data_IF_702658464693
#
_entry.id   IF_702658464693
#
_cell.length_a   1.000
_cell.length_b   1.000
_cell.length_c   1.000
_cell.angle_alpha   90.00
_cell.angle_beta   90.00
_cell.angle_gamma   90.00
#
_symmetry.space_group_name_H-M   'P 1'
#
loop_
_entity.id
_entity.type
_entity.pdbx_description
1 polymer ?
#
# COMPACT_ATOMS: atom_id res chain seq x y z
N UNK A 1 43.36 -10.05 6.62
CA UNK A 1 42.68 -8.96 6.60
C UNK A 1 41.98 -8.59 5.05
N UNK A 2 41.11 -9.34 5.09
CA UNK A 2 40.47 -9.06 3.51
C UNK A 2 39.36 -7.68 3.82
N UNK A 3 39.40 -7.02 2.78
CA UNK A 3 38.08 -6.14 2.59
C UNK A 3 36.82 -7.05 2.67
N UNK A 4 35.96 -6.47 3.57
CA UNK A 4 34.57 -6.72 3.60
C UNK A 4 33.67 -5.71 2.83
N UNK A 5 33.66 -5.82 1.41
CA UNK A 5 33.16 -5.09 0.49
C UNK A 5 31.61 -5.26 0.78
N UNK A 6 31.33 -4.23 1.08
CA UNK A 6 30.18 -3.36 1.56
C UNK A 6 29.13 -3.81 0.59
N UNK A 7 28.22 -4.48 0.71
CA UNK A 7 27.70 -5.04 -0.78
C UNK A 7 26.43 -3.53 -1.22
N UNK A 8 26.80 -2.37 -1.93
CA UNK A 8 26.03 -2.05 -2.74
C UNK A 8 24.58 -1.82 -2.41
N UNK A 9 24.93 -0.20 -1.73
CA UNK A 9 23.29 0.49 -1.42
C UNK A 9 22.74 0.27 -2.80
N UNK A 10 22.28 -1.03 -3.46
CA UNK A 10 21.52 -1.51 -4.89
C UNK A 10 20.15 -0.45 -4.54
N UNK A 11 19.85 0.91 -5.19
CA UNK A 11 18.78 1.89 -5.21
C UNK A 11 17.35 1.38 -4.98
N UNK A 12 17.12 0.68 -4.19
CA UNK A 12 15.08 0.14 -3.83
C UNK A 12 14.45 1.08 -4.62
N UNK A 13 13.87 0.72 -5.72
CA UNK A 13 13.27 0.76 -6.19
C UNK A 13 11.97 1.47 -5.27
N UNK A 14 11.16 2.58 -5.65
CA UNK A 14 10.28 3.42 -5.13
C UNK A 14 9.07 3.87 -5.80
N UNK A 15 8.00 4.19 -5.28
CA UNK A 15 6.62 4.54 -5.67
C UNK A 15 6.22 5.21 -4.85
N UNK A 16 5.33 6.00 -5.17
CA UNK A 16 3.98 7.01 -4.51
C UNK A 16 2.23 7.29 -5.17
N UNK A 17 1.60 5.88 -4.33
CA UNK A 17 0.09 6.23 -4.68
C UNK A 17 -0.96 7.05 -4.17
N UNK A 18 -1.40 7.95 -4.59
CA UNK A 18 -2.13 9.03 -4.06
C UNK A 18 -3.56 8.60 -4.72
N UNK A 19 -4.42 8.42 -4.17
CA UNK A 19 -5.66 7.73 -3.86
C UNK A 19 -6.61 9.30 -3.44
N UNK A 20 -7.22 9.87 -3.76
CA UNK A 20 -8.69 10.57 -3.33
C UNK A 20 -10.25 10.06 -3.25
N UNK A 21 -10.87 9.92 -2.18
CA UNK A 21 -12.06 9.31 -2.60
C UNK A 21 -12.86 10.63 -1.94
N UNK A 22 -13.71 11.18 -2.80
CA UNK A 22 -14.52 12.16 -3.01
C UNK A 22 -16.33 11.68 -2.06
N UNK A 23 -17.12 12.74 -1.47
CA UNK A 23 -17.82 11.98 -0.52
C UNK A 23 -17.79 11.28 0.56
N UNK A 24 -16.85 11.07 0.87
CA UNK A 24 -16.29 10.65 1.70
C UNK A 24 -17.36 10.52 3.19
N UNK A 25 -18.66 11.11 3.66
CA UNK A 25 -19.56 11.29 4.26
C UNK A 25 -20.05 9.79 3.86
N UNK A 26 -20.95 9.77 2.52
CA UNK A 26 -21.64 8.56 1.78
C UNK A 26 -20.84 7.32 2.77
N UNK A 27 -19.24 7.27 2.65
CA UNK A 27 -18.46 5.95 2.44
C UNK A 27 -19.29 5.56 4.36
N UNK A 28 -18.87 6.59 5.05
CA UNK A 28 -19.17 6.37 6.49
C UNK A 28 -20.58 6.03 6.77
N UNK A 29 -21.31 5.71 6.30
CA UNK A 29 -22.89 6.02 6.34
C UNK A 29 -23.35 4.63 5.14
N UNK A 30 -22.81 4.20 4.30
CA UNK A 30 -23.43 3.15 3.55
C UNK A 30 -22.89 2.17 3.13
N UNK A 31 -21.29 2.31 3.05
CA UNK A 31 -20.44 0.87 2.53
C UNK A 31 -19.55 0.44 3.51
N UNK A 32 -19.28 -0.85 3.09
CA UNK A 32 -18.19 -1.86 4.61
C UNK A 32 -16.57 -1.53 4.02
N UNK A 33 -16.58 -1.12 2.96
CA UNK A 33 -15.34 -1.26 2.09
C UNK A 33 -15.26 -0.04 0.78
N UNK A 34 -14.18 -0.05 0.48
CA UNK A 34 -13.84 0.80 -0.96
C UNK A 34 -12.56 0.69 -1.24
N UNK A 35 -12.75 0.10 -2.68
CA UNK A 35 -11.43 -0.46 -3.55
C UNK A 35 -10.87 1.19 -4.18
N UNK A 36 -9.48 1.35 -4.10
CA UNK A 36 -9.18 2.14 -5.61
C UNK A 36 -9.17 1.61 -6.75
N UNK A 37 -8.91 2.31 -7.76
CA UNK A 37 -8.11 1.82 -8.99
C UNK A 37 -6.95 1.03 -8.76
N UNK A 38 -6.79 0.27 -9.61
CA UNK A 38 -5.61 -0.83 -9.76
C UNK A 38 -4.46 0.11 -10.18
N UNK A 39 -3.63 0.48 -9.69
CA UNK A 39 -1.73 0.49 -10.28
C UNK A 39 -1.07 -0.32 -10.49
N UNK A 40 -0.34 0.07 -11.34
CA UNK A 40 0.82 -0.78 -12.08
C UNK A 40 2.13 -0.02 -12.04
N UNK A 41 3.03 -0.95 -11.09
CA UNK A 41 4.90 -0.36 -10.86
C UNK A 41 5.98 -1.36 -11.63
N UNK A 42 6.04 -0.44 -12.92
CA UNK A 42 6.98 -0.89 -13.54
C UNK A 42 7.77 -1.20 -13.40
N UNK A 43 8.51 -0.20 -12.21
CA UNK A 43 10.10 -0.96 -11.34
C UNK A 43 9.70 -1.70 -10.29
N UNK A 44 8.74 -2.34 -10.00
CA UNK A 44 8.54 -3.25 -9.41
C UNK A 44 7.99 -4.86 -10.09
N UNK A 45 8.69 -5.07 -11.07
CA UNK A 45 8.53 -5.97 -12.15
C UNK A 45 6.95 -6.31 -12.56
N UNK A 46 6.68 -4.78 -13.10
CA UNK A 46 5.19 -4.95 -13.34
C UNK A 46 4.06 -5.65 -12.57
N UNK A 47 4.16 -5.47 -11.13
CA UNK A 47 3.59 -5.58 -10.19
C UNK A 47 2.03 -4.92 -10.30
N UNK A 48 0.81 -5.58 -9.63
CA UNK A 48 -0.56 -4.63 -10.04
C UNK A 48 -1.17 -4.58 -8.45
N UNK A 49 -1.52 -3.82 -7.93
CA UNK A 49 -2.21 -3.17 -6.78
C UNK A 49 -3.11 -2.84 -6.81
N UNK A 50 -3.83 -2.66 -5.57
CA UNK A 50 -4.61 -1.68 -5.22
C UNK A 50 -4.70 -1.47 -3.60
N UNK A 51 -5.68 -0.38 -3.37
CA UNK A 51 -5.74 -0.03 -1.92
C UNK A 51 -6.93 -0.33 -1.53
N UNK A 52 -7.47 -0.83 -0.03
CA UNK A 52 -8.87 -1.45 0.06
C UNK A 52 -8.97 -0.58 1.41
N UNK A 53 -10.23 0.33 1.68
CA UNK A 53 -9.80 1.22 2.88
C UNK A 53 -11.63 0.79 3.51
N UNK A 54 -11.68 0.21 4.52
CA UNK A 54 -13.09 -0.49 5.11
C UNK A 54 -12.81 -0.32 6.63
N UNK A 55 -14.28 -0.30 7.21
CA UNK A 55 -14.32 0.39 8.43
C UNK A 55 -14.54 -0.97 9.44
N UNK A 56 -13.90 -1.40 10.38
CA UNK A 56 -14.06 -2.56 11.21
C UNK A 56 -15.34 -2.58 11.82
N UNK A 57 -15.67 -3.91 12.21
CA UNK A 57 -17.00 -4.62 12.84
C UNK A 57 -17.39 -3.63 13.98
N UNK A 58 -16.46 -2.91 14.62
CA UNK A 58 -16.32 -1.85 15.60
C UNK A 58 -17.05 -0.87 15.17
N UNK A 59 -17.19 -0.16 14.18
CA UNK A 59 -17.11 1.13 13.45
C UNK A 59 -16.86 1.84 13.80
N UNK A 60 -15.35 1.83 14.89
CA UNK A 60 -14.98 2.98 15.44
C UNK A 60 -13.59 3.29 15.10
N UNK A 61 -13.16 2.33 13.69
CA UNK A 61 -11.72 2.91 13.39
C UNK A 61 -11.92 2.51 11.78
N UNK A 62 -11.31 2.93 11.02
CA UNK A 62 -11.06 3.17 9.75
C UNK A 62 -9.69 2.21 9.29
N UNK A 63 -9.73 0.79 9.19
CA UNK A 63 -8.77 -0.07 8.36
C UNK A 63 -8.64 0.18 7.33
N UNK A 64 -7.39 -0.02 6.69
CA UNK A 64 -6.88 -0.11 5.06
C UNK A 64 -5.79 -1.33 4.72
N UNK A 65 -6.16 -2.11 3.91
CA UNK A 65 -5.18 -3.00 3.29
C UNK A 65 -4.25 -2.25 1.86
N UNK A 66 -3.14 -3.29 1.61
CA UNK A 66 -2.72 -2.98 0.26
C UNK A 66 -3.03 -4.78 -0.27
N UNK A 67 -3.36 -4.61 -1.36
CA UNK A 67 -3.51 -5.98 -1.84
C UNK A 67 -3.16 -6.07 -3.41
N UNK A 68 -2.04 -7.39 -3.68
CA UNK A 68 -1.17 -7.72 -4.60
C UNK A 68 -2.46 -8.73 -5.72
N UNK A 69 -2.51 -8.26 -6.69
CA UNK A 69 -3.60 -8.70 -8.03
C UNK A 69 -2.45 -9.80 -8.73
N UNK A 70 -3.23 -10.99 -9.22
CA UNK A 70 -2.46 -11.90 -9.77
C UNK A 70 -1.86 -11.26 -11.01
N UNK A 71 -0.64 -10.48 -10.73
CA UNK A 71 0.21 -9.96 -11.81
C UNK A 71 1.16 -11.03 -12.57
N UNK A 72 2.22 -10.46 -13.75
CA UNK A 72 2.96 -11.32 -14.47
C UNK A 72 4.12 -10.71 -12.83
N UNK A 73 4.15 -10.63 -12.11
CA UNK A 73 5.30 -10.23 -11.51
C UNK A 73 5.82 -11.61 -10.48
N UNK A 74 7.18 -11.65 -9.78
CA UNK A 74 7.79 -12.85 -9.00
C UNK A 74 6.67 -13.54 -8.04
N UNK A 75 6.24 -14.87 -7.80
CA UNK A 75 5.42 -15.00 -6.80
C UNK A 75 5.16 -14.37 -5.42
N UNK A 76 6.47 -13.91 -5.04
CA UNK A 76 6.35 -13.04 -3.95
C UNK A 76 7.92 -11.83 -4.10
N UNK A 77 7.11 -10.71 -3.21
CA UNK A 77 7.66 -9.63 -3.30
C UNK A 77 7.73 -9.16 -1.61
N UNK A 78 8.92 -8.68 -1.89
CA UNK A 78 9.03 -7.99 -0.23
C UNK A 78 9.27 -6.15 -0.58
N UNK A 79 7.75 -5.97 0.35
CA UNK A 79 8.23 -4.10 0.07
C UNK A 79 8.31 -3.58 1.67
N UNK A 80 8.89 -2.67 1.80
CA UNK A 80 8.80 -1.57 2.67
C UNK A 80 8.13 -0.33 1.84
N UNK A 81 6.98 -0.17 2.97
CA UNK A 81 5.74 0.78 2.68
C UNK A 81 5.35 1.56 3.66
N UNK A 82 4.80 3.00 3.51
CA UNK A 82 4.43 3.93 3.85
C UNK A 82 3.05 3.93 3.85
N UNK A 83 2.03 4.24 4.63
CA UNK A 83 0.62 4.29 4.26
C UNK A 83 0.62 5.83 5.49
N UNK A 84 -0.06 6.51 4.86
CA UNK A 84 -0.31 8.11 5.46
C UNK A 84 -2.05 8.94 4.53
N UNK A 85 -2.67 8.68 5.94
CA UNK A 85 -3.91 9.79 5.72
C UNK A 85 -3.22 11.40 5.35
N UNK A 86 -3.61 11.80 4.34
CA UNK A 86 -3.01 13.29 4.25
C UNK A 86 -4.03 14.57 4.34
N UNK A 87 -4.16 15.57 4.86
CA UNK A 87 -4.96 16.70 5.17
C UNK A 87 -5.00 17.14 3.65
N UNK A 88 -6.08 18.06 3.62
CA UNK A 88 -6.21 19.12 2.67
C UNK A 88 -4.70 20.11 2.24
N UNK A 89 -3.79 20.03 3.09
CA UNK A 89 -2.80 20.89 2.45
C UNK A 89 -1.71 19.99 1.54
N UNK A 90 -2.19 18.54 1.44
CA UNK A 90 -1.42 17.40 0.97
C UNK A 90 -0.02 16.86 2.37
N UNK A 91 -0.17 17.44 3.55
CA UNK A 91 0.65 17.27 4.74
C UNK A 91 0.14 16.07 4.94
N UNK A 92 1.08 14.76 5.79
CA UNK A 92 0.44 14.00 6.32
C UNK A 92 -0.04 13.96 8.00
N UNK A 93 -1.44 13.83 7.78
CA UNK A 93 -2.10 13.55 9.41
C UNK A 93 -1.83 12.64 10.23
N UNK A 94 -1.67 10.88 9.07
CA UNK A 94 -1.29 10.03 10.57
C UNK A 94 -0.71 9.20 9.26
N UNK A 95 0.63 8.60 9.79
CA UNK A 95 1.67 7.54 9.31
C UNK A 95 1.85 6.51 10.03
N UNK A 96 2.02 5.38 8.97
CA UNK A 96 2.45 3.89 9.05
C UNK A 96 3.14 3.42 8.68
N UNK A 97 4.24 2.79 9.28
CA UNK A 97 5.78 2.36 8.24
C UNK A 97 5.97 0.80 8.20
N UNK A 98 5.94 -0.02 7.96
CA UNK A 98 6.44 -1.03 7.77
C UNK A 98 6.68 -2.09 6.53
N UNK A 99 7.19 -3.35 6.92
CA UNK A 99 7.93 -4.04 5.74
C UNK A 99 6.73 -5.41 5.98
N UNK A 100 6.71 -6.12 4.95
CA UNK A 100 5.70 -7.47 4.08
C UNK A 100 6.30 -7.85 3.19
N UNK A 101 6.14 -9.30 3.05
CA UNK A 101 6.74 -10.30 2.04
C UNK A 101 4.92 -10.59 1.37
N UNK A 102 4.64 -10.21 0.27
CA UNK A 102 3.61 -10.72 -0.12
C UNK A 102 3.10 -11.65 -1.39
N UNK A 103 2.56 -12.38 -1.18
CA UNK A 103 2.49 -14.00 -2.46
C UNK A 103 1.36 -13.23 -3.77
N UNK A 104 0.94 -13.05 -4.26
CA UNK A 104 0.12 -12.92 -5.54
C UNK A 104 -1.45 -13.11 -4.81
N UNK A 105 -2.27 -12.66 -5.02
CA UNK A 105 -3.55 -12.79 -4.56
C UNK A 105 -4.08 -12.69 -2.73
N UNK A 106 -2.58 -12.06 -2.35
CA UNK A 106 -3.03 -11.85 -0.85
C UNK A 106 -2.78 -10.69 -0.85
N UNK A 107 -2.73 -9.70 0.62
CA UNK A 107 -3.02 -8.68 1.25
C UNK A 107 -2.56 -8.48 2.57
N UNK A 108 -2.14 -7.60 2.15
CA UNK A 108 -2.21 -6.75 4.32
C UNK A 108 -2.90 -5.70 4.78
N UNK A 109 -3.49 -6.59 6.17
CA UNK A 109 -3.97 -5.75 6.71
C UNK A 109 -3.70 -5.01 7.90
N UNK A 110 -3.73 -3.49 7.64
CA UNK A 110 -3.16 -2.31 9.19
C UNK A 110 -4.31 -1.58 9.45
#
# INVERSE_FOLDING_TARGET
>A
MADVADKSDEKRTHFTYIWAIENGSFFFSFTQFVSSPVFIVESMEKTEWYLEIFRTSEGSHISMRLWRENDGGPERIEIVFEFAFLRADGLPLKKTTDSITLAKNKHLLT
#
